data_IF_671798751207
#
_entry.id   IF_671798751207
#
_cell.length_a   1.000
_cell.length_b   1.000
_cell.length_c   1.000
_cell.angle_alpha   90.00
_cell.angle_beta   90.00
_cell.angle_gamma   90.00
#
_symmetry.space_group_name_H-M   'P 1'
#
loop_
_entity.id
_entity.type
_entity.pdbx_description
1 polymer ?
#
# COMPACT_ATOMS: atom_id res chain seq x y z
N UNK A 1 -19.70 11.39 20.65
CA UNK A 1 -18.60 11.85 20.32
C UNK A 1 -18.65 12.49 19.07
N UNK A 2 -18.04 13.33 18.45
CA UNK A 2 -18.29 14.32 16.59
C UNK A 2 -17.17 13.23 16.08
N UNK A 3 -17.37 12.56 15.50
CA UNK A 3 -16.66 11.76 13.76
C UNK A 3 -16.40 13.20 13.41
N UNK A 4 -16.43 14.37 13.13
CA UNK A 4 -15.74 15.30 11.96
C UNK A 4 -15.02 15.74 13.35
N UNK A 5 -15.03 15.63 14.60
CA UNK A 5 -13.76 16.52 15.11
C UNK A 5 -12.36 15.62 15.24
N UNK A 6 -13.37 14.42 15.22
CA UNK A 6 -12.11 12.80 15.31
C UNK A 6 -11.39 12.85 13.72
N UNK A 7 -11.91 12.86 12.77
CA UNK A 7 -11.58 13.34 11.24
C UNK A 7 -10.29 14.33 11.25
N UNK A 8 -11.02 15.51 11.91
CA UNK A 8 -9.82 16.66 12.23
C UNK A 8 -8.44 16.58 12.61
N UNK A 9 -8.75 16.25 13.94
CA UNK A 9 -7.68 16.13 15.23
C UNK A 9 -6.53 14.93 14.45
N UNK A 10 -7.17 13.94 13.98
CA UNK A 10 -6.36 13.00 13.07
C UNK A 10 -5.48 13.90 11.83
N UNK A 11 -6.26 14.51 10.83
CA UNK A 11 -5.45 15.45 9.85
C UNK A 11 -4.14 16.17 10.58
N UNK A 12 -4.62 16.94 11.71
CA UNK A 12 -3.81 17.15 12.05
C UNK A 12 -2.47 16.74 13.19
N UNK A 13 -2.59 15.84 13.58
CA UNK A 13 -2.02 14.90 14.25
C UNK A 13 -1.95 15.82 15.74
N UNK A 14 -3.30 15.74 16.38
CA UNK A 14 -2.90 17.49 17.42
C UNK A 14 -3.22 15.95 18.79
N UNK A 15 -2.23 16.38 19.78
CA UNK A 15 -2.63 16.02 20.78
C UNK A 15 -3.72 16.75 21.61
N UNK A 16 -3.31 17.92 21.26
CA UNK A 16 -4.99 18.89 22.13
C UNK A 16 -6.65 18.18 21.04
N UNK A 17 -6.38 18.20 20.35
CA UNK A 17 -7.32 18.21 19.63
C UNK A 17 -7.91 16.50 19.36
N UNK A 18 -6.89 15.88 20.32
CA UNK A 18 -7.16 14.17 20.50
C UNK A 18 -8.53 13.97 21.48
N UNK A 19 -7.53 14.64 22.48
CA UNK A 19 -8.48 15.35 23.85
C UNK A 19 -10.10 15.65 23.62
N UNK A 20 -9.95 16.57 22.73
CA UNK A 20 -11.43 17.46 22.47
C UNK A 20 -12.18 16.31 21.61
N UNK A 21 -11.72 15.75 21.00
CA UNK A 21 -12.70 14.91 21.21
C UNK A 21 -13.88 13.42 21.29
N UNK A 22 -13.31 13.88 22.66
CA UNK A 22 -13.70 12.59 24.15
C UNK A 22 -15.01 13.17 24.32
N UNK A 23 -15.02 14.40 23.83
CA UNK A 23 -16.38 15.17 24.60
C UNK A 23 -16.29 15.37 25.98
N UNK A 24 -17.38 15.82 26.84
CA UNK A 24 -17.68 16.26 27.98
C UNK A 24 -17.72 14.88 28.55
N UNK A 25 -16.83 14.71 29.97
CA UNK A 25 -17.29 13.31 31.08
C UNK A 25 -18.36 12.46 30.85
N UNK A 26 -19.61 13.50 31.16
CA UNK A 26 -21.11 12.83 30.97
C UNK A 26 -21.41 12.02 29.59
N UNK A 27 -20.86 12.05 28.02
CA UNK A 27 -21.36 11.26 27.36
C UNK A 27 -20.89 10.09 27.33
N UNK A 28 -21.59 9.21 26.65
CA UNK A 28 -21.19 8.18 26.71
C UNK A 28 -20.27 7.88 25.28
N UNK A 29 -18.98 7.47 25.90
CA UNK A 29 -17.55 7.36 24.56
C UNK A 29 -17.97 5.88 24.07
N UNK A 30 -18.07 5.82 22.67
CA UNK A 30 -17.92 4.40 22.14
C UNK A 30 -16.37 4.04 21.37
N UNK A 31 -15.62 3.20 22.06
CA UNK A 31 -14.19 2.74 21.48
C UNK A 31 -14.55 2.15 20.28
N UNK A 32 -14.67 1.37 20.11
CA UNK A 32 -14.74 0.21 19.52
C UNK A 32 -15.05 1.41 18.27
N UNK A 33 -15.90 2.15 18.11
CA UNK A 33 -16.01 3.18 16.95
C UNK A 33 -14.49 4.05 16.76
N UNK A 34 -14.53 5.07 17.36
CA UNK A 34 -13.24 5.21 17.55
C UNK A 34 -12.22 4.65 16.96
N UNK A 35 -11.70 3.48 17.66
CA UNK A 35 -10.72 2.78 16.60
C UNK A 35 -11.47 1.98 15.94
N UNK A 36 -12.11 1.95 15.37
CA UNK A 36 -12.52 1.45 13.50
C UNK A 36 -12.38 2.71 13.12
N UNK A 37 -12.62 4.13 13.29
CA UNK A 37 -12.54 5.03 12.53
C UNK A 37 -10.84 5.48 12.44
N UNK A 38 -10.09 5.29 13.67
CA UNK A 38 -8.97 5.36 13.71
C UNK A 38 -8.23 3.97 12.33
N UNK A 39 -8.45 3.11 12.50
CA UNK A 39 -8.07 2.04 11.57
C UNK A 39 -8.44 2.25 10.07
N UNK A 40 -9.34 3.45 9.58
CA UNK A 40 -9.81 3.64 8.23
C UNK A 40 -9.34 5.11 8.25
N UNK A 41 -7.77 5.46 8.71
CA UNK A 41 -7.43 6.89 9.17
C UNK A 41 -6.08 6.53 8.03
N UNK A 42 -6.13 6.17 6.64
CA UNK A 42 -4.40 5.47 6.00
C UNK A 42 -3.79 6.45 5.65
N UNK A 43 -4.46 8.04 5.95
CA UNK A 43 -3.13 8.82 6.83
C UNK A 43 -2.23 9.04 7.49
N UNK A 44 -2.44 7.83 8.85
CA UNK A 44 -1.80 7.80 10.21
C UNK A 44 -0.56 6.23 9.43
N UNK A 45 -0.89 5.80 8.30
CA UNK A 45 -0.16 4.89 7.99
C UNK A 45 1.32 5.61 6.58
N UNK A 46 2.52 5.61 6.87
CA UNK A 46 3.08 6.20 6.45
C UNK A 46 4.30 5.07 5.75
N UNK A 47 4.59 4.40 4.32
CA UNK A 47 4.61 3.66 3.58
C UNK A 47 5.79 3.73 4.00
N UNK A 48 6.09 5.09 3.53
CA UNK A 48 7.91 4.93 3.33
C UNK A 48 8.72 6.02 4.88
N UNK A 49 10.16 6.11 5.09
CA UNK A 49 10.25 6.55 6.28
C UNK A 49 9.96 8.14 6.80
N UNK A 50 9.67 8.16 7.85
CA UNK A 50 9.24 9.56 8.23
C UNK A 50 9.12 10.02 9.68
N UNK A 51 10.42 10.29 10.42
CA UNK A 51 10.49 10.00 11.47
C UNK A 51 9.87 10.95 12.50
N UNK A 52 9.43 12.30 11.77
CA UNK A 52 8.76 13.81 11.97
C UNK A 52 7.30 13.40 12.23
N UNK A 53 6.54 12.71 11.01
CA UNK A 53 5.20 12.63 11.21
C UNK A 53 4.97 11.30 12.51
N UNK A 54 5.65 9.92 12.01
CA UNK A 54 5.96 8.87 12.80
C UNK A 54 6.16 9.22 13.84
N UNK A 55 7.01 10.33 15.10
CA UNK A 55 6.76 10.61 16.25
C UNK A 55 5.77 11.30 16.28
N UNK A 56 4.87 12.32 15.37
CA UNK A 56 3.63 13.05 15.92
C UNK A 56 2.52 12.36 15.35
N UNK A 57 2.62 11.21 15.16
CA UNK A 57 1.50 10.44 15.29
C UNK A 57 1.32 9.28 16.34
N UNK A 58 2.49 8.46 16.58
CA UNK A 58 2.89 8.29 18.16
C UNK A 58 2.47 9.18 19.03
N UNK A 59 2.70 10.23 19.31
CA UNK A 59 2.11 11.25 20.57
C UNK A 59 1.00 10.92 20.54
N UNK A 60 0.35 11.48 18.94
CA UNK A 60 -1.25 11.59 18.90
C UNK A 60 -2.12 10.15 19.81
N UNK A 61 -1.36 9.27 19.51
CA UNK A 61 -2.03 8.04 20.07
C UNK A 61 -1.96 7.68 21.15
N UNK A 62 -0.52 8.41 21.50
CA UNK A 62 -0.32 7.81 22.84
C UNK A 62 -1.15 8.67 23.80
N UNK A 63 -1.47 9.37 23.67
CA UNK A 63 -2.25 10.78 24.02
C UNK A 63 -3.94 10.58 24.27
N UNK A 64 -4.33 9.79 22.87
CA UNK A 64 -5.82 9.62 23.28
C UNK A 64 -5.49 7.93 23.97
N UNK A 65 -4.73 7.36 24.05
CA UNK A 65 -4.62 6.09 24.87
C UNK A 65 -4.72 6.35 26.00
N UNK A 66 -3.95 7.50 26.69
CA UNK A 66 -3.77 7.30 28.01
C UNK A 66 -5.37 8.73 28.76
N UNK A 67 -6.05 9.22 27.82
CA UNK A 67 -6.89 10.26 27.81
C UNK A 67 -8.20 8.85 28.15
N UNK A 68 -8.19 7.98 27.24
CA UNK A 68 -9.49 7.17 26.89
C UNK A 68 -9.03 6.15 28.27
N UNK A 69 -8.03 5.42 28.54
CA UNK A 69 -7.69 4.78 29.55
C UNK A 69 -8.00 5.59 31.06
N UNK A 70 -7.71 6.68 31.20
CA UNK A 70 -8.09 7.63 32.30
C UNK A 70 -9.86 8.06 32.59
N UNK A 71 -10.64 7.55 31.54
CA UNK A 71 -12.01 7.81 31.31
C UNK A 71 -12.97 6.67 31.72
N UNK A 72 -12.17 5.57 30.79
CA UNK A 72 -13.24 4.55 30.36
C UNK A 72 -12.34 3.23 31.37
N UNK A 73 -10.97 3.07 31.68
CA UNK A 73 -10.16 2.62 32.62
C UNK A 73 -9.23 1.64 31.09
N UNK A 74 -7.96 1.07 31.93
CA UNK A 74 -7.19 0.54 31.00
C UNK A 74 -7.44 0.07 29.92
N UNK A 75 -8.23 -0.95 30.23
CA UNK A 75 -8.87 -1.98 28.63
C UNK A 75 -9.45 -1.29 27.68
N UNK A 76 -9.96 -0.37 27.98
CA UNK A 76 -10.25 0.99 27.01
C UNK A 76 -9.18 1.78 26.32
N UNK A 77 -8.16 1.80 27.10
CA UNK A 77 -6.84 2.71 26.40
C UNK A 77 -5.98 1.27 25.69
N UNK A 78 -6.02 0.59 26.07
CA UNK A 78 -5.30 -0.80 25.52
C UNK A 78 -6.04 -1.10 23.94
N UNK A 79 -7.30 -0.87 23.96
CA UNK A 79 -7.64 -1.00 22.35
C UNK A 79 -7.64 0.08 21.46
N UNK A 80 -7.16 1.53 22.02
CA UNK A 80 -6.69 2.28 21.13
C UNK A 80 -5.01 2.44 20.66
N UNK A 81 -4.30 1.71 22.00
CA UNK A 81 -3.20 1.51 21.69
C UNK A 81 -2.62 0.47 20.59
N UNK A 82 -3.53 -1.01 20.00
CA UNK A 82 -3.70 -1.72 19.32
C UNK A 82 -4.17 -1.09 18.29
N UNK A 83 -4.67 -0.72 18.21
CA UNK A 83 -4.72 0.18 16.48
C UNK A 83 -3.37 0.60 16.19
N UNK A 84 -2.45 1.62 17.25
CA UNK A 84 -1.03 2.07 16.56
C UNK A 84 -0.30 1.03 16.40
N UNK A 85 -0.26 -0.22 17.02
CA UNK A 85 0.68 -1.16 17.07
C UNK A 85 0.24 -1.69 15.72
N UNK A 86 -0.72 -2.08 15.11
CA UNK A 86 -1.09 -2.67 14.05
C UNK A 86 -0.75 -1.56 12.94
N UNK A 87 -0.82 0.49 13.30
CA UNK A 87 -0.12 0.63 12.06
C UNK A 87 1.26 0.58 11.73
N UNK A 88 1.95 0.42 12.98
CA UNK A 88 3.25 0.24 12.63
C UNK A 88 3.88 -1.17 12.12
N UNK A 89 2.65 -2.45 12.18
CA UNK A 89 2.87 -3.48 11.73
C UNK A 89 2.79 -3.59 10.24
N UNK A 90 1.85 -2.87 9.78
CA UNK A 90 1.58 -2.57 8.16
C UNK A 90 2.53 -1.77 7.59
N UNK A 91 3.32 -0.63 8.29
CA UNK A 91 4.28 0.18 7.71
C UNK A 91 5.56 -1.24 7.73
N UNK A 92 5.97 -1.28 8.31
CA UNK A 92 6.89 -2.66 8.90
C UNK A 92 6.68 -3.35 7.39
N UNK A 93 5.72 -4.19 7.08
CA UNK A 93 5.32 -4.58 5.56
C UNK A 93 5.54 -4.06 4.66
N UNK A 94 5.21 -2.06 4.59
CA UNK A 94 5.05 -1.67 2.67
C UNK A 94 7.41 -1.27 3.40
N UNK A 95 7.86 -1.27 4.57
CA UNK A 95 9.36 -0.91 4.30
C UNK A 95 9.97 -2.46 3.67
N UNK A 96 9.75 -3.31 4.55
CA UNK A 96 10.12 -5.00 3.76
C UNK A 96 9.98 -5.29 2.44
N UNK A 97 9.02 -5.00 1.78
CA UNK A 97 8.90 -4.31 0.25
C UNK A 97 9.66 -3.72 -0.41
N UNK A 98 9.69 -2.59 0.29
CA UNK A 98 10.85 -1.26 -0.41
C UNK A 98 12.20 -1.41 -0.16
N UNK A 99 12.29 -2.41 0.99
CA UNK A 99 13.72 -3.04 1.28
C UNK A 99 14.15 -4.34 0.26
N UNK A 100 13.12 -4.62 -0.71
CA UNK A 100 13.51 -6.02 -1.26
C UNK A 100 13.30 -5.62 -2.54
N UNK A 101 12.65 -4.24 -2.82
CA UNK A 101 12.92 -3.28 -4.18
C UNK A 101 14.16 -2.83 -4.52
N UNK A 102 14.79 -1.94 -3.33
CA UNK A 102 15.91 -1.94 -3.20
C UNK A 102 17.15 -2.64 -3.58
N UNK A 103 16.57 -4.00 -3.47
CA UNK A 103 18.30 -4.68 -3.13
C UNK A 103 17.95 -5.41 -4.52
N UNK A 104 16.60 -5.75 -5.13
CA UNK A 104 16.34 -6.25 -6.13
C UNK A 104 17.53 -5.82 -7.26
N UNK A 105 17.67 -6.56 -8.54
CA UNK A 105 18.05 -6.45 -9.71
C UNK A 105 18.21 -5.05 -10.57
N UNK A 106 17.09 -4.60 -10.69
CA UNK A 106 16.41 -3.83 -10.83
C UNK A 106 16.83 -2.40 -10.23
N UNK A 107 17.27 -2.33 -9.15
CA UNK A 107 17.45 -1.23 -8.34
C UNK A 107 19.19 -0.97 -8.95
N UNK A 108 19.75 -1.62 -9.31
CA UNK A 108 21.26 -0.91 -9.67
C UNK A 108 21.07 -0.40 -11.32
N UNK A 109 19.86 0.04 -11.88
CA UNK A 109 19.44 0.76 -13.27
C UNK A 109 19.36 2.05 -12.52
N UNK A 110 19.62 3.22 -13.19
CA UNK A 110 19.03 4.86 -13.07
C UNK A 110 17.41 4.49 -13.03
N UNK A 111 16.68 5.89 -12.23
CA UNK A 111 15.54 5.38 -11.70
C UNK A 111 14.82 5.43 -12.68
N UNK A 112 14.44 6.57 -13.70
CA UNK A 112 14.00 6.18 -15.37
C UNK A 112 13.91 5.32 -15.79
N UNK A 113 14.92 4.36 -15.88
CA UNK A 113 15.45 2.91 -16.33
C UNK A 113 14.46 1.87 -15.66
N UNK A 114 14.54 2.14 -14.07
CA UNK A 114 13.44 1.57 -13.46
C UNK A 114 12.13 1.44 -13.43
N UNK A 115 11.77 2.47 -13.92
CA UNK A 115 10.44 2.94 -14.18
C UNK A 115 9.92 2.54 -15.42
N UNK A 116 10.29 2.57 -16.64
CA UNK A 116 10.28 2.12 -18.06
C UNK A 116 10.47 0.77 -17.73
N UNK A 117 11.56 -0.15 -17.48
CA UNK A 117 11.63 -1.57 -16.99
C UNK A 117 10.50 -1.91 -16.71
N UNK A 118 9.67 -1.70 -15.47
CA UNK A 118 8.60 -2.06 -14.75
C UNK A 118 7.42 -1.92 -15.39
N UNK A 119 7.24 -0.61 -16.47
CA UNK A 119 6.04 -0.16 -17.13
C UNK A 119 6.40 -1.53 -18.49
N UNK A 120 7.27 -1.37 -19.36
CA UNK A 120 7.46 -2.44 -20.25
C UNK A 120 7.63 -3.65 -19.56
N UNK A 121 7.46 -4.47 -18.72
CA UNK A 121 7.37 -5.86 -18.15
C UNK A 121 5.81 -5.90 -17.79
N UNK A 122 5.36 -4.77 -16.72
CA UNK A 122 3.46 -5.22 -17.02
C UNK A 122 3.05 -5.26 -18.14
N UNK A 123 3.68 -4.68 -19.01
CA UNK A 123 2.95 -4.38 -20.63
C UNK A 123 2.65 -5.60 -21.13
N UNK A 124 4.31 -6.73 -21.28
CA UNK A 124 4.40 -8.09 -21.75
C UNK A 124 3.46 -8.83 -20.71
N UNK A 125 3.58 -9.17 -18.97
CA UNK A 125 2.83 -9.75 -19.01
C UNK A 125 1.56 -9.64 -19.12
N UNK A 126 0.61 -8.56 -18.90
CA UNK A 126 -0.92 -8.25 -19.28
C UNK A 126 -0.60 -8.76 -21.01
N UNK A 127 -0.20 -8.72 -22.23
CA UNK A 127 -0.44 -8.69 -23.20
C UNK A 127 -0.04 -10.85 -23.02
N UNK A 128 0.66 -11.08 -22.48
CA UNK A 128 0.86 -12.34 -22.47
C UNK A 128 -0.52 -13.36 -21.98
N UNK A 129 -0.72 -12.59 -20.46
CA UNK A 129 -2.55 -13.15 -20.40
C UNK A 129 -3.64 -12.89 -21.67
N UNK A 130 -3.58 -11.18 -21.86
CA UNK A 130 -4.40 -11.42 -23.11
C UNK A 130 -3.93 -13.01 -24.51
N UNK A 131 -3.12 -13.40 -24.44
CA UNK A 131 -2.65 -14.54 -25.35
C UNK A 131 -3.60 -15.54 -24.76
N UNK A 132 -2.95 -16.39 -23.74
CA UNK A 132 -3.96 -17.00 -23.03
C UNK A 132 -5.65 -16.70 -23.03
N UNK A 133 -5.84 -15.91 -23.03
CA UNK A 133 -7.06 -15.74 -22.91
C UNK A 133 -7.85 -15.88 -24.25
N UNK A 134 -7.12 -15.46 -25.65
CA UNK A 134 -7.72 -15.46 -26.73
C UNK A 134 -7.42 -16.93 -26.88
N UNK A 135 -6.62 -18.06 -26.72
CA UNK A 135 -6.72 -19.30 -27.07
C UNK A 135 -7.71 -20.17 -26.62
N UNK A 136 -8.01 -19.82 -24.89
CA UNK A 136 -9.00 -20.34 -24.25
C UNK A 136 -10.37 -19.94 -25.02
N UNK A 137 -10.59 -18.47 -25.79
CA UNK A 137 -11.62 -18.32 -26.40
C UNK A 137 -11.82 -18.98 -27.79
N UNK A 138 -10.94 -19.04 -28.31
CA UNK A 138 -11.05 -20.04 -29.65
C UNK A 138 -11.33 -21.36 -29.54
N UNK A 139 -11.11 -21.90 -28.24
CA UNK A 139 -11.28 -23.28 -27.76
C UNK A 139 -12.58 -23.24 -26.92
N UNK A 140 -12.85 -22.13 -26.83
CA UNK A 140 -14.56 -22.41 -25.87
C UNK A 140 -15.34 -22.51 -26.82
N UNK A 141 -16.72 -23.85 -26.07
CA UNK A 141 -17.55 -24.07 -27.02
C UNK A 141 -18.48 -22.91 -26.51
N UNK A 142 -18.26 -22.63 -25.23
CA UNK A 142 -19.78 -21.67 -24.56
C UNK A 142 -18.86 -20.63 -23.71
N UNK A 143 -19.06 -19.42 -23.77
CA UNK A 143 -19.13 -18.61 -22.64
C UNK A 143 -19.69 -17.77 -21.68
N UNK A 144 -20.16 -18.30 -20.00
CA UNK A 144 -21.26 -17.61 -19.19
C UNK A 144 -20.37 -16.68 -18.68
N UNK A 145 -21.13 -15.50 -18.69
CA UNK A 145 -21.28 -14.31 -18.89
C UNK A 145 -21.26 -14.43 -16.90
N UNK A 146 -20.23 -13.77 -15.95
CA UNK A 146 -20.11 -13.50 -14.74
C UNK A 146 -19.52 -15.45 -14.26
N UNK A 147 -18.95 -15.87 -15.07
CA UNK A 147 -18.07 -16.89 -14.73
C UNK A 147 -16.86 -16.83 -14.82
N UNK A 148 -15.75 -16.75 -13.85
CA UNK A 148 -13.95 -16.65 -14.33
C UNK A 148 -14.09 -17.10 -15.65
N UNK A 149 -12.81 -16.87 -16.24
CA UNK A 149 -12.37 -17.24 -17.27
C UNK A 149 -10.92 -17.97 -16.49
N UNK A 150 -10.59 -19.05 -16.61
CA UNK A 150 -9.40 -19.62 -16.57
C UNK A 150 -8.69 -19.81 -17.97
N UNK A 151 -7.39 -20.04 -17.47
CA UNK A 151 -6.34 -19.77 -18.57
C UNK A 151 -4.88 -20.45 -18.22
N UNK A 152 -4.67 -21.39 -18.87
CA UNK A 152 -3.62 -22.31 -18.51
C UNK A 152 -2.08 -21.92 -19.55
N UNK A 153 -0.90 -21.54 -18.85
CA UNK A 153 -0.09 -21.17 -19.29
C UNK A 153 0.82 -22.33 -19.62
N UNK A 154 1.80 -21.95 -20.71
CA UNK A 154 2.48 -23.00 -21.38
C UNK A 154 3.07 -24.00 -20.60
N UNK A 155 3.62 -23.81 -19.44
CA UNK A 155 3.92 -24.94 -18.09
C UNK A 155 3.00 -25.09 -17.61
N UNK A 156 1.21 -24.92 -17.75
CA UNK A 156 0.52 -25.95 -17.35
C UNK A 156 -0.28 -25.27 -15.77
N UNK A 157 0.44 -24.11 -15.68
CA UNK A 157 0.09 -23.40 -14.38
C UNK A 157 -1.70 -23.13 -14.58
N UNK A 158 -3.19 -23.14 -14.18
CA UNK A 158 -3.99 -22.64 -14.20
C UNK A 158 -4.46 -21.54 -13.40
N UNK A 159 -4.39 -20.17 -13.99
CA UNK A 159 -4.74 -19.11 -13.56
C UNK A 159 -6.70 -18.46 -13.69
N UNK A 160 -6.75 -17.54 -12.86
CA UNK A 160 -8.23 -16.94 -13.94
C UNK A 160 -7.40 -15.48 -13.88
N UNK A 161 -7.94 -15.28 -15.33
CA UNK A 161 -7.26 -14.42 -16.07
C UNK A 161 -7.43 -12.74 -15.35
N UNK A 162 -9.14 -12.73 -15.05
CA UNK A 162 -8.86 -11.63 -14.53
C UNK A 162 -8.21 -11.15 -12.77
N UNK A 163 -8.14 -12.16 -12.27
CA UNK A 163 -7.01 -12.09 -11.54
C UNK A 163 -5.50 -11.77 -11.42
N UNK A 164 -5.42 -12.18 -13.01
CA UNK A 164 -4.34 -12.56 -12.79
C UNK A 164 -4.02 -10.51 -13.46
N UNK A 165 -4.88 -10.07 -14.41
CA UNK A 165 -4.90 -8.66 -15.01
C UNK A 165 -4.88 -8.18 -13.65
N UNK A 166 -5.54 -8.15 -12.80
CA UNK A 166 -5.84 -7.38 -11.69
C UNK A 166 -4.49 -7.31 -10.65
N UNK A 167 -3.76 -8.20 -10.41
CA UNK A 167 -2.40 -8.60 -9.68
C UNK A 167 -1.56 -7.97 -10.58
N UNK A 168 -1.55 -7.73 -11.52
CA UNK A 168 -0.34 -6.92 -12.52
C UNK A 168 -0.05 -5.40 -12.33
N UNK A 169 -1.41 -4.89 -12.49
CA UNK A 169 -2.26 -3.62 -12.79
C UNK A 169 -1.76 -3.09 -10.90
N UNK A 170 -2.20 -4.15 -10.19
CA UNK A 170 -1.53 -3.85 -8.20
C UNK A 170 -0.07 -3.36 -8.26
N UNK A 171 0.21 -4.37 -8.70
CA UNK A 171 1.44 -4.70 -8.46
C UNK A 171 2.17 -3.06 -9.12
N UNK A 172 2.07 -3.11 -10.07
CA UNK A 172 2.49 -1.76 -11.06
C UNK A 172 2.47 -0.82 -10.45
N UNK A 173 1.02 -0.71 -9.73
CA UNK A 173 0.76 1.08 -9.23
C UNK A 173 1.23 0.94 -7.82
N UNK A 174 2.03 -0.21 -6.92
CA UNK A 174 2.46 -0.10 -5.62
C UNK A 174 3.93 -0.22 -5.78
N UNK A 175 4.55 -0.58 -7.25
CA UNK A 175 6.28 -0.99 -7.67
C UNK A 175 6.12 0.74 -7.80
N UNK A 176 5.71 1.54 -9.06
CA UNK A 176 6.09 2.79 -8.97
C UNK A 176 5.90 3.64 -8.05
N UNK A 177 4.81 3.72 -6.23
CA UNK A 177 4.39 4.33 -5.83
C UNK A 177 5.72 4.60 -4.63
N UNK A 178 6.46 2.96 -4.66
CA UNK A 178 7.59 2.91 -3.98
C UNK A 178 8.97 3.55 -4.14
N UNK A 179 9.39 3.04 -5.91
CA UNK A 179 10.03 3.86 -6.66
C UNK A 179 10.02 5.56 -6.58
N UNK A 180 8.75 5.99 -6.45
CA UNK A 180 8.26 7.36 -6.11
C UNK A 180 8.24 8.07 -4.78
N UNK A 181 8.46 6.84 -3.95
CA UNK A 181 8.54 7.45 -2.57
C UNK A 181 10.17 7.64 -2.16
N UNK A 182 10.94 6.65 -2.75
CA UNK A 182 12.48 6.72 -2.71
C UNK A 182 12.67 8.31 -3.37
N UNK A 183 12.39 8.62 -4.53
CA UNK A 183 12.61 9.98 -5.05
C UNK A 183 12.10 11.25 -3.92
N UNK A 184 11.22 11.33 -3.04
CA UNK A 184 10.57 11.85 -2.08
C UNK A 184 11.43 12.02 -0.69
N UNK A 185 12.10 10.41 -0.50
CA UNK A 185 13.21 10.35 0.50
C UNK A 185 14.36 11.37 0.31
N UNK A 186 14.82 11.45 -1.49
CA UNK A 186 15.61 12.22 -2.28
C UNK A 186 15.57 13.49 -1.97
N UNK A 187 14.46 13.80 -1.74
CA UNK A 187 14.52 15.53 -1.81
C UNK A 187 14.78 16.66 -1.73
N UNK A 188 16.19 16.44 -1.90
CA UNK A 188 16.86 17.28 -2.42
C UNK A 188 17.36 18.48 -3.66
N UNK A 189 16.31 17.56 -4.65
CA UNK A 189 16.49 17.59 -6.11
C UNK A 189 14.86 18.47 -6.78
N UNK A 190 14.04 18.25 -6.33
CA UNK A 190 12.63 18.66 -6.94
C UNK A 190 12.09 17.88 -7.63
N UNK A 191 11.04 18.48 -8.70
CA UNK A 191 9.93 17.57 -8.07
C UNK A 191 10.47 16.12 -9.61
N UNK A 192 9.52 15.50 -9.47
CA UNK A 192 9.83 13.78 -9.80
C UNK A 192 9.17 13.91 -11.63
N UNK A 193 10.40 14.08 -12.08
CA UNK A 193 10.48 14.20 -13.65
C UNK A 193 10.37 12.80 -14.36
N UNK A 194 8.81 12.23 -14.54
CA UNK A 194 8.93 11.02 -15.42
C UNK A 194 9.61 11.13 -16.56
N UNK A 195 10.38 10.00 -16.55
CA UNK A 195 10.56 9.61 -18.39
C UNK A 195 10.44 10.01 -19.17
N UNK A 196 11.03 10.21 -20.69
CA UNK A 196 10.33 10.38 -21.76
C UNK A 196 10.02 9.00 -21.51
N UNK A 197 8.93 8.57 -22.58
CA UNK A 197 8.20 7.31 -23.21
C UNK A 197 9.89 6.93 -24.40
N UNK A 198 10.59 6.08 -23.70
CA UNK A 198 11.99 5.27 -24.50
C UNK A 198 11.72 3.80 -24.35
N UNK A 199 12.70 2.93 -25.34
CA UNK A 199 12.92 1.63 -25.42
C UNK A 199 13.88 1.24 -24.20
N UNK A 200 13.46 0.06 -23.66
CA UNK A 200 14.18 -0.67 -22.70
C UNK A 200 14.60 -2.19 -23.58
N UNK A 201 15.86 -2.10 -23.11
CA UNK A 201 16.33 -3.52 -23.50
C UNK A 201 15.62 -4.94 -22.57
N UNK A 202 15.60 -6.12 -23.51
CA UNK A 202 15.30 -7.53 -22.53
C UNK A 202 16.33 -7.97 -21.48
N UNK A 203 17.30 -7.42 -20.90
CA UNK A 203 18.17 -7.59 -19.72
C UNK A 203 17.58 -6.45 -18.39
N UNK A 204 17.27 -5.33 -19.13
CA UNK A 204 16.15 -4.17 -18.01
C UNK A 204 15.15 -4.88 -17.88
N UNK A 205 14.29 -5.00 -18.80
CA UNK A 205 12.78 -5.92 -18.48
C UNK A 205 12.67 -7.14 -17.54
N UNK A 206 13.56 -7.67 -17.33
CA UNK A 206 14.43 -9.43 -17.16
C UNK A 206 14.44 -8.44 -15.41
N UNK A 207 15.37 -8.16 -15.33
CA UNK A 207 16.33 -7.46 -14.49
C UNK A 207 14.00 -6.86 -13.41
N UNK A 208 13.61 -5.97 -14.08
CA UNK A 208 12.12 -6.07 -13.56
C UNK A 208 11.61 -7.05 -12.74
N UNK A 209 11.64 -8.01 -13.74
CA UNK A 209 10.70 -9.00 -13.15
C UNK A 209 10.87 -9.84 -11.62
N UNK A 210 12.34 -9.71 -11.64
CA UNK A 210 13.07 -9.42 -10.11
C UNK A 210 12.13 -9.58 -9.09
N UNK A 211 11.61 -8.12 -9.55
CA UNK A 211 10.55 -7.51 -8.26
C UNK A 211 9.23 -8.84 -7.73
N UNK A 212 8.82 -9.25 -8.95
CA UNK A 212 7.67 -10.01 -8.67
C UNK A 212 7.80 -11.28 -8.27
N UNK A 213 9.21 -11.83 -7.72
CA UNK A 213 9.66 -12.92 -6.03
C UNK A 213 9.48 -11.73 -4.81
N UNK A 214 9.21 -10.65 -4.74
CA UNK A 214 9.12 -9.87 -3.82
C UNK A 214 7.53 -9.85 -2.95
N UNK A 215 6.67 -11.03 -4.00
CA UNK A 215 5.82 -11.08 -3.54
C UNK A 215 5.58 -13.15 -2.85
N UNK A 216 6.69 -13.35 -3.05
CA UNK A 216 6.87 -15.31 -2.42
C UNK A 216 7.70 -15.17 -1.37
N UNK A 217 8.40 -14.04 -0.80
CA UNK A 217 8.47 -13.88 0.83
C UNK A 217 8.11 -13.57 1.35
#
# INVERSE_FOLDING_TARGET
>A
MDRKALARAVDRLSPTAAIAVLGPADETLDVEEMAGLLQRAGRLVFRMANAEREGARDAFIDTLTAAVAARLGTAAGDRIAAVGDLMRELEAGYRDVAHGLATAAVSALPLDRQILAVLHRTALEVDDIRRHVDVALAKAESIVPGQPLHVMTEDGVVYEANAGLQFHVSNLGSCLKLLVGRLDEDRARGPVVLPPLGETTEEERFKAGTSGLLATA
#
